data_IF_787704229877
#
_entry.id   IF_787704229877
#
_cell.length_a   1.000
_cell.length_b   1.000
_cell.length_c   1.000
_cell.angle_alpha   90.00
_cell.angle_beta   90.00
_cell.angle_gamma   90.00
#
_symmetry.space_group_name_H-M   'P 1'
#
loop_
_entity.id
_entity.type
_entity.pdbx_description
1 polymer ?
#
# COMPACT_ATOMS: atom_id res chain seq x y z
N UNK A 1 3.03 18.05 1.14
CA UNK A 1 4.09 17.38 0.09
C UNK A 1 3.34 16.11 0.31
N UNK A 2 3.82 15.44 -0.91
CA UNK A 2 3.69 13.83 -1.67
C UNK A 2 3.92 12.70 -0.58
N UNK A 3 3.15 12.02 -0.02
CA UNK A 3 3.83 11.14 0.21
C UNK A 3 2.99 9.81 -0.02
N UNK A 4 4.03 8.42 -0.25
CA UNK A 4 3.78 7.15 -0.75
C UNK A 4 4.04 6.30 0.30
N UNK A 5 2.68 5.83 0.47
CA UNK A 5 2.52 4.58 1.51
C UNK A 5 3.19 3.53 1.07
N UNK A 6 4.21 2.93 2.01
CA UNK A 6 4.51 1.35 1.64
C UNK A 6 4.24 0.50 3.16
N UNK A 7 3.39 -0.58 2.51
CA UNK A 7 2.66 -1.52 3.12
C UNK A 7 2.62 -2.81 2.73
N UNK A 8 2.69 -4.02 3.39
CA UNK A 8 1.77 -5.07 3.51
C UNK A 8 -0.01 -4.57 2.99
N UNK A 9 -0.23 -5.57 2.07
CA UNK A 9 -1.38 -5.73 1.28
C UNK A 9 -2.66 -6.63 2.74
N UNK A 10 -1.79 -6.99 3.42
CA UNK A 10 -2.63 -7.52 4.66
C UNK A 10 -2.74 -6.49 6.03
N UNK A 11 -2.33 -4.99 5.54
CA UNK A 11 -2.97 -4.35 6.41
C UNK A 11 -3.60 -3.32 5.97
N UNK A 12 -4.18 -3.41 4.62
CA UNK A 12 -5.07 -2.32 4.07
C UNK A 12 -6.32 -1.46 4.41
N UNK A 13 -6.47 -2.63 5.63
CA UNK A 13 -7.57 -2.28 6.68
C UNK A 13 -7.18 -0.33 7.30
N UNK A 14 -5.72 -0.59 7.33
CA UNK A 14 -4.77 0.79 8.41
C UNK A 14 -5.27 2.21 7.33
N UNK A 15 -5.12 1.69 5.76
CA UNK A 15 -5.22 3.28 4.82
C UNK A 15 -6.16 4.44 5.23
N UNK A 16 -7.52 4.10 5.58
CA UNK A 16 -8.07 5.07 5.34
C UNK A 16 -8.24 5.63 6.64
N UNK A 17 -7.56 5.15 7.82
CA UNK A 17 -7.20 6.11 9.44
C UNK A 17 -5.37 6.53 8.71
N UNK A 18 -4.59 5.78 8.46
CA UNK A 18 -3.67 6.77 8.06
C UNK A 18 -3.59 7.99 6.92
N UNK A 19 -4.31 7.78 5.39
CA UNK A 19 -4.73 8.88 5.16
C UNK A 19 -5.00 10.06 5.49
N UNK A 20 -6.22 9.54 6.12
CA UNK A 20 -7.21 10.69 6.98
C UNK A 20 -6.15 11.81 7.70
N UNK A 21 -4.81 10.98 9.25
CA UNK A 21 -4.19 11.49 9.38
C UNK A 21 -3.34 12.42 8.42
N UNK A 22 -2.87 12.03 7.60
CA UNK A 22 -1.72 12.94 6.39
C UNK A 22 -2.23 13.85 5.81
N UNK A 23 -3.63 13.81 5.36
CA UNK A 23 -4.51 14.71 4.39
C UNK A 23 -4.74 15.78 5.69
N UNK A 24 -5.10 15.42 6.74
CA UNK A 24 -5.48 16.54 7.92
C UNK A 24 -4.86 17.36 7.96
N UNK A 25 -3.30 16.95 7.97
CA UNK A 25 -2.11 17.13 8.14
C UNK A 25 -1.59 18.59 7.06
N UNK A 26 -2.16 18.00 5.97
CA UNK A 26 -2.33 18.92 4.27
C UNK A 26 -0.96 18.32 3.72
N UNK A 27 -1.06 16.92 3.74
CA UNK A 27 -0.49 16.01 2.82
C UNK A 27 -1.53 15.13 2.03
N UNK A 28 -0.86 15.60 0.21
CA UNK A 28 -0.87 14.13 -0.31
C UNK A 28 -0.89 13.02 -0.45
N UNK A 29 -1.20 12.02 -0.34
CA UNK A 29 -0.77 10.59 0.29
C UNK A 29 -1.14 9.74 -1.44
N UNK A 30 -0.14 8.92 -1.88
CA UNK A 30 -0.01 7.94 -2.67
C UNK A 30 -0.26 6.69 -2.14
N UNK A 31 -0.90 5.78 -2.48
CA UNK A 31 -1.64 4.49 -1.72
C UNK A 31 -0.91 3.33 -2.90
N UNK A 32 -0.73 2.43 -2.41
CA UNK A 32 0.35 1.10 -3.31
C UNK A 32 -1.00 0.84 -3.78
N UNK A 33 -2.38 0.73 -3.91
CA UNK A 33 -3.27 0.21 -4.77
C UNK A 33 -4.51 0.72 -4.27
N UNK A 34 -5.45 1.33 -5.36
CA UNK A 34 -6.63 1.06 -4.97
C UNK A 34 -7.35 0.11 -3.97
N UNK A 35 -7.84 0.38 -3.24
CA UNK A 35 -8.32 -0.98 -2.53
C UNK A 35 -9.84 -1.46 -2.91
N UNK A 36 -10.21 -0.48 -3.75
CA UNK A 36 -11.94 -1.12 -4.68
C UNK A 36 -11.70 -1.96 -5.70
N UNK A 37 -10.29 -2.26 -6.05
CA UNK A 37 -10.85 -2.71 -7.25
C UNK A 37 -10.80 -4.19 -7.50
N UNK A 38 -10.22 -4.93 -6.45
CA UNK A 38 -9.97 -6.36 -5.89
C UNK A 38 -10.19 -7.27 -5.05
N UNK A 39 -10.68 -7.97 -4.29
CA UNK A 39 -10.94 -8.83 -3.12
C UNK A 39 -9.52 -9.18 -3.00
N UNK A 40 -8.19 -8.87 -2.46
CA UNK A 40 -6.95 -9.27 -2.25
C UNK A 40 -7.08 -10.26 -0.93
N UNK A 41 -8.01 -10.60 -0.31
CA UNK A 41 -8.28 -11.10 0.50
C UNK A 41 -8.88 -12.96 0.58
N UNK A 42 -9.83 -12.92 -0.43
CA UNK A 42 -10.06 -14.16 -1.23
C UNK A 42 -8.87 -14.68 -2.34
N UNK A 43 -8.16 -13.99 -2.68
CA UNK A 43 -7.02 -14.51 -3.39
C UNK A 43 -5.99 -15.02 -2.94
N UNK A 44 -5.82 -16.30 -3.37
CA UNK A 44 -4.61 -17.30 -2.76
C UNK A 44 -3.15 -16.51 -3.38
N UNK A 45 -1.90 -17.41 -3.14
CA UNK A 45 -0.70 -16.74 -3.68
C UNK A 45 -0.47 -16.35 -4.57
N UNK A 46 -0.76 -17.25 -5.70
CA UNK A 46 -0.70 -17.56 -7.19
C UNK A 46 -1.34 -16.43 -7.48
N UNK A 47 -3.12 -16.36 -7.30
CA UNK A 47 -3.82 -15.10 -7.87
C UNK A 47 -3.33 -13.61 -7.00
N UNK A 48 -2.85 -13.84 -6.35
CA UNK A 48 -2.05 -11.88 -6.08
C UNK A 48 -1.14 -12.14 -6.62
N UNK A 49 0.06 -13.08 -7.02
CA UNK A 49 1.23 -12.61 -8.47
C UNK A 49 0.63 -12.52 -9.17
N UNK A 50 -0.02 -13.72 -9.98
CA UNK A 50 -0.45 -12.90 -11.33
C UNK A 50 -1.51 -11.46 -11.44
N UNK A 51 -2.35 -11.44 -10.50
CA UNK A 51 -2.91 -10.17 -10.06
C UNK A 51 -1.79 -8.50 -10.22
N UNK A 52 -1.22 -8.95 -9.47
CA UNK A 52 0.59 -7.71 -9.59
C UNK A 52 0.90 -8.00 -10.59
N UNK A 53 1.54 -9.02 -11.34
CA UNK A 53 1.39 -8.98 -13.08
C UNK A 53 0.87 -8.65 -14.02
N UNK A 54 -0.48 -8.96 -13.97
CA UNK A 54 -1.10 -8.72 -14.56
C UNK A 54 -1.75 -7.17 -14.99
N UNK A 55 -1.81 -6.40 -13.58
CA UNK A 55 -2.17 -5.03 -13.41
C UNK A 55 -0.85 -4.11 -13.11
N UNK A 56 0.29 -4.87 -13.35
CA UNK A 56 2.06 -3.78 -13.38
C UNK A 56 1.76 -3.05 -11.92
N UNK A 57 1.36 -3.78 -10.77
CA UNK A 57 1.11 -2.80 -9.83
C UNK A 57 2.55 -2.66 -9.06
N UNK A 58 3.27 -3.53 -9.00
CA UNK A 58 4.76 -2.99 -8.46
C UNK A 58 5.48 -1.64 -9.28
N UNK A 59 5.04 -1.88 -10.08
CA UNK A 59 6.11 -0.95 -11.35
C UNK A 59 5.03 0.67 -11.16
N UNK A 60 3.67 0.30 -11.10
CA UNK A 60 2.47 1.62 -10.85
C UNK A 60 2.95 2.06 -9.58
N UNK A 61 3.15 1.18 -8.51
CA UNK A 61 3.77 1.87 -6.94
C UNK A 61 4.91 2.25 -7.20
N UNK A 62 6.06 1.73 -7.56
CA UNK A 62 7.20 2.38 -8.21
C UNK A 62 7.08 3.84 -8.46
N UNK A 63 6.22 3.70 -9.85
CA UNK A 63 6.58 5.25 -10.07
C UNK A 63 6.31 6.69 -9.29
N UNK A 64 4.81 6.37 -8.36
CA UNK A 64 4.28 6.68 -7.00
C UNK A 64 5.19 7.20 -6.36
N UNK A 65 6.19 5.98 -5.57
CA UNK A 65 7.41 6.48 -5.05
C UNK A 65 8.58 7.18 -5.53
N UNK A 66 8.77 7.40 -7.13
CA UNK A 66 9.90 8.02 -7.49
C UNK A 66 8.97 9.50 -7.33
N UNK A 67 7.61 9.85 -7.44
CA UNK A 67 7.51 11.24 -7.41
C UNK A 67 6.95 11.97 -6.22
N UNK A 68 7.15 10.86 -4.96
CA UNK A 68 7.10 11.70 -3.69
C UNK A 68 7.98 12.21 -2.81
N UNK A 69 8.04 13.09 -2.04
CA UNK A 69 8.55 13.86 -1.15
C UNK A 69 9.61 12.94 -0.38
N UNK A 70 8.11 12.23 0.36
CA UNK A 70 8.42 11.15 1.56
C UNK A 70 7.72 9.90 1.40
N UNK A 71 8.59 8.94 1.79
CA UNK A 71 8.23 7.34 1.66
C UNK A 71 7.66 7.50 3.47
N UNK A 72 6.19 6.83 3.45
CA UNK A 72 5.90 6.30 4.86
C UNK A 72 6.21 4.71 4.90
N UNK A 73 6.81 3.97 5.57
CA UNK A 73 6.82 2.68 6.02
C UNK A 73 5.84 2.23 6.73
N UNK A 74 5.09 1.06 6.38
CA UNK A 74 3.95 0.72 7.58
C UNK A 74 4.68 -1.05 7.97
N UNK A 75 5.58 -0.47 9.11
CA UNK A 75 6.19 -1.93 9.72
C UNK A 75 5.85 -2.39 10.90
N UNK A 76 4.44 -2.39 10.93
CA UNK A 76 3.83 -3.29 11.62
C UNK A 76 3.72 -5.28 11.55
N UNK A 77 3.56 -5.70 12.56
CA UNK A 77 3.80 -6.80 13.00
C UNK A 77 2.80 -7.69 12.45
N UNK A 78 2.72 -8.97 11.84
CA UNK A 78 1.77 -10.12 10.89
C UNK A 78 1.72 -11.14 12.05
N UNK A 79 0.60 -11.88 12.34
CA UNK A 79 0.71 -13.04 12.84
C UNK A 79 1.56 -13.86 12.36
N UNK A 80 2.32 -14.45 13.29
CA UNK A 80 3.17 -15.35 12.74
C UNK A 80 4.59 -14.91 12.10
N UNK A 81 4.73 -13.47 11.79
CA UNK A 81 5.56 -12.76 11.09
C UNK A 81 6.05 -11.84 11.82
N UNK A 82 6.88 -11.75 12.80
CA UNK A 82 7.41 -10.82 13.51
C UNK A 82 8.67 -10.04 12.60
N UNK A 83 8.25 -8.73 12.11
CA UNK A 83 9.34 -7.64 11.24
C UNK A 83 10.12 -6.84 11.93
N UNK A 84 11.60 -7.75 12.38
CA UNK A 84 12.46 -6.74 12.61
C UNK A 84 13.82 -7.29 11.09
#
# INVERSE_FOLDING_TARGET
MVITICMSMSLRHRLPEICGILEQAGHEVLTPVDTREFDYEGANDRQRADLKRDKDLIRTHYEKIKVSDAILVLNEDLPGKPRY
#
